data_IF_617277908231
#
_entry.id   IF_617277908231
#
_cell.length_a   1.000
_cell.length_b   1.000
_cell.length_c   1.000
_cell.angle_alpha   90.00
_cell.angle_beta   90.00
_cell.angle_gamma   90.00
#
_symmetry.space_group_name_H-M   'P 1'
#
loop_
_entity.id
_entity.type
_entity.pdbx_description
1 polymer ?
#
# COMPACT_ATOMS: atom_id res chain seq x y z
N UNK A 1 22.24 13.65 -5.09
CA UNK A 1 23.33 13.28 -4.12
C UNK A 1 24.67 12.67 -4.55
N UNK A 2 24.18 11.64 -5.14
CA UNK A 2 25.24 10.22 -5.87
C UNK A 2 25.97 10.93 -6.75
N UNK A 3 25.98 12.02 -7.63
CA UNK A 3 26.86 12.72 -8.92
C UNK A 3 27.68 13.70 -7.66
N UNK A 4 27.33 14.42 -6.54
CA UNK A 4 28.33 15.42 -5.79
C UNK A 4 28.86 14.22 -5.36
N UNK A 5 28.86 13.30 -4.63
CA UNK A 5 29.70 12.33 -3.33
C UNK A 5 29.99 11.16 -3.94
N UNK A 6 29.97 10.93 -5.15
CA UNK A 6 30.98 9.88 -6.17
C UNK A 6 31.89 10.61 -7.19
N UNK A 7 31.32 10.91 -7.41
CA UNK A 7 32.12 12.40 -8.63
C UNK A 7 32.19 11.96 -10.26
N UNK A 8 31.17 11.01 -10.17
CA UNK A 8 30.64 10.00 -11.70
C UNK A 8 29.22 9.73 -12.29
N UNK A 9 28.91 10.21 -13.06
CA UNK A 9 27.33 10.06 -13.74
C UNK A 9 27.39 8.41 -13.89
N UNK A 10 28.33 7.92 -14.02
CA UNK A 10 27.88 5.86 -14.28
C UNK A 10 27.40 5.62 -13.20
N UNK A 11 27.42 6.00 -12.22
CA UNK A 11 26.69 5.19 -10.90
C UNK A 11 25.57 6.18 -10.95
N UNK A 12 25.08 7.09 -11.36
CA UNK A 12 23.88 7.69 -10.87
C UNK A 12 22.97 6.98 -12.16
N UNK A 13 23.20 7.14 -13.53
CA UNK A 13 22.90 6.29 -14.43
C UNK A 13 22.10 5.23 -14.24
N UNK A 14 22.84 3.58 -13.47
CA UNK A 14 22.67 2.71 -13.22
C UNK A 14 21.63 2.94 -12.27
N UNK A 15 21.46 3.13 -11.30
CA UNK A 15 20.81 3.68 -10.26
C UNK A 15 19.67 4.16 -10.46
N UNK A 16 19.55 5.12 -11.55
CA UNK A 16 18.09 5.60 -11.81
C UNK A 16 17.31 5.18 -12.88
N UNK A 17 18.23 3.97 -13.62
CA UNK A 17 18.08 3.18 -14.80
C UNK A 17 17.17 1.88 -14.07
N UNK A 18 17.59 1.23 -12.72
CA UNK A 18 17.47 0.32 -12.20
C UNK A 18 16.21 1.32 -10.93
N UNK A 19 16.19 2.17 -10.70
CA UNK A 19 15.28 2.66 -9.57
C UNK A 19 14.14 2.89 -10.84
N UNK A 20 13.94 3.40 -11.98
CA UNK A 20 12.82 3.26 -12.68
C UNK A 20 11.93 1.85 -13.23
N UNK A 21 13.04 1.07 -13.73
CA UNK A 21 12.59 -0.30 -13.66
C UNK A 21 12.04 -1.38 -12.46
N UNK A 22 12.71 -0.45 -11.11
CA UNK A 22 11.85 -1.57 -10.18
C UNK A 22 10.32 -0.35 -9.62
N UNK A 23 10.70 0.79 -9.96
CA UNK A 23 9.16 1.65 -10.01
C UNK A 23 8.13 0.93 -10.53
N UNK A 24 8.50 0.78 -11.95
CA UNK A 24 7.57 -0.17 -12.95
C UNK A 24 6.37 -1.77 -12.37
N UNK A 25 7.94 -2.16 -12.33
CA UNK A 25 7.58 -3.59 -12.40
C UNK A 25 6.68 -3.86 -10.81
N UNK A 26 7.18 -3.10 -9.46
CA UNK A 26 7.48 -3.30 -7.99
C UNK A 26 6.13 -2.46 -7.86
N UNK A 27 6.49 -1.10 -7.79
CA UNK A 27 5.33 0.21 -6.86
C UNK A 27 4.38 0.15 -7.87
N UNK A 28 4.17 0.63 -9.08
CA UNK A 28 3.05 0.62 -9.97
C UNK A 28 1.94 -0.60 -10.18
N UNK A 29 3.00 -1.93 -10.14
CA UNK A 29 1.87 -3.02 -10.46
C UNK A 29 1.25 -3.17 -9.16
N UNK A 30 2.10 -3.11 -8.11
CA UNK A 30 1.61 -3.78 -6.47
C UNK A 30 0.27 -2.51 -6.64
N UNK A 31 0.22 -0.78 -6.18
CA UNK A 31 -0.64 -0.10 -6.43
C UNK A 31 -1.68 0.10 -7.63
N UNK A 32 -1.82 -0.53 -8.48
CA UNK A 32 -3.19 -1.14 -9.69
C UNK A 32 -3.04 -2.27 -9.50
N UNK A 33 -2.75 -3.26 -8.98
CA UNK A 33 -3.63 -4.70 -8.12
C UNK A 33 -4.18 -4.20 -6.89
N UNK A 34 -3.34 -3.82 -6.30
CA UNK A 34 -4.44 -3.61 -5.12
C UNK A 34 -5.39 -2.53 -4.80
N UNK A 35 -5.48 -1.62 -6.13
CA UNK A 35 -6.66 -0.55 -6.09
C UNK A 35 -7.64 -1.54 -6.99
N UNK A 36 -7.38 -2.14 -8.04
CA UNK A 36 -8.44 -2.86 -9.08
C UNK A 36 -9.48 -4.08 -8.35
N UNK A 37 -8.11 -4.45 -7.37
CA UNK A 37 -8.96 -6.05 -6.06
C UNK A 37 -10.01 -5.15 -5.07
N UNK A 38 -9.55 -3.70 -5.18
CA UNK A 38 -10.56 -2.79 -4.03
C UNK A 38 -11.92 -2.54 -4.88
N UNK A 39 -11.63 -1.92 -5.68
CA UNK A 39 -12.76 -1.51 -6.53
C UNK A 39 -13.32 -2.85 -7.27
N UNK A 40 -12.95 -3.86 -7.54
CA UNK A 40 -13.64 -5.08 -7.38
C UNK A 40 -15.20 -4.96 -6.53
N UNK A 41 -14.05 -5.37 -5.30
CA UNK A 41 -15.06 -5.67 -4.62
C UNK A 41 -16.25 -4.70 -3.85
N UNK A 42 -15.81 -3.41 -4.74
CA UNK A 42 -16.78 -2.18 -3.90
C UNK A 42 -17.34 -2.19 -5.33
N UNK A 43 -17.42 -2.29 -6.09
CA UNK A 43 -18.40 -2.17 -7.47
C UNK A 43 -18.69 -3.07 -8.45
N UNK A 44 -18.15 -4.75 -7.80
CA UNK A 44 -18.00 -5.60 -8.42
C UNK A 44 -18.09 -5.50 -10.07
N UNK A 45 -17.05 -4.93 -10.33
CA UNK A 45 -16.37 -4.61 -11.61
C UNK A 45 -15.35 -5.49 -12.10
N UNK A 46 -14.98 -5.88 -12.81
CA UNK A 46 -14.24 -6.59 -13.71
C UNK A 46 -12.47 -6.37 -13.28
N UNK A 47 -11.69 -6.93 -12.90
CA UNK A 47 -10.73 -6.18 -12.52
C UNK A 47 -9.61 -5.72 -13.47
N UNK A 48 -9.96 -5.84 -14.69
CA UNK A 48 -9.03 -5.48 -16.26
C UNK A 48 -9.92 -3.85 -16.37
N UNK A 49 -11.08 -4.05 -16.02
CA UNK A 49 -12.06 -2.38 -16.14
C UNK A 49 -11.53 -1.60 -14.78
N UNK A 50 -11.45 -2.65 -14.19
CA UNK A 50 -10.72 -1.47 -12.84
C UNK A 50 -9.72 -1.15 -13.16
N UNK A 51 -8.47 -1.65 -13.34
CA UNK A 51 -7.38 -1.73 -13.85
C UNK A 51 -7.32 -0.28 -14.71
N UNK A 52 -7.63 -0.13 -16.16
CA UNK A 52 -7.96 0.69 -17.05
C UNK A 52 -8.48 1.69 -16.13
N UNK A 53 -9.70 2.19 -15.69
CA UNK A 53 -10.26 3.05 -14.86
C UNK A 53 -9.01 3.88 -14.09
N UNK A 54 -8.34 2.89 -13.13
CA UNK A 54 -6.94 3.68 -12.14
C UNK A 54 -6.39 4.15 -13.00
N UNK A 55 -5.71 3.44 -14.02
CA UNK A 55 -4.71 4.21 -15.12
C UNK A 55 -5.39 5.41 -15.93
N UNK A 56 -6.26 5.47 -15.53
CA UNK A 56 -7.25 6.65 -17.07
C UNK A 56 -7.52 8.16 -15.60
N UNK A 57 -7.67 7.74 -14.71
CA UNK A 57 -7.77 8.56 -13.67
C UNK A 57 -6.56 9.42 -13.07
N UNK A 58 -5.90 8.09 -12.69
CA UNK A 58 -4.18 8.85 -12.18
C UNK A 58 -3.28 9.28 -13.55
N UNK A 59 -3.20 9.16 -14.67
CA UNK A 59 -3.13 9.66 -16.07
C UNK A 59 -3.73 11.18 -15.93
N UNK A 60 -5.09 11.35 -15.87
CA UNK A 60 -5.90 12.67 -15.91
C UNK A 60 -5.11 13.47 -14.67
N UNK A 61 -5.21 12.94 -13.56
CA UNK A 61 -4.81 13.63 -12.66
C UNK A 61 -3.05 13.74 -12.32
N UNK A 62 -2.38 13.59 -13.15
CA UNK A 62 -0.93 13.51 -13.34
C UNK A 62 -0.55 14.76 -14.20
N UNK A 63 -1.41 14.74 -15.08
CA UNK A 63 -0.69 15.79 -16.38
C UNK A 63 -1.49 17.09 -15.37
N UNK A 64 -2.71 17.12 -15.32
CA UNK A 64 -3.04 18.58 -14.42
C UNK A 64 -2.70 18.84 -12.91
N UNK A 65 -1.71 17.96 -11.97
CA UNK A 65 -2.04 18.17 -11.22
C UNK A 65 -0.48 18.53 -10.75
N UNK A 66 -0.21 19.92 -10.12
CA UNK A 66 1.08 19.93 -9.38
C UNK A 66 1.93 19.41 -8.17
N UNK A 67 2.54 19.12 -7.73
CA UNK A 67 3.27 18.56 -6.68
C UNK A 67 2.46 19.30 -5.55
N UNK A 68 2.79 20.40 -5.17
CA UNK A 68 1.72 21.45 -4.04
C UNK A 68 0.19 20.97 -4.18
N UNK A 69 -0.36 20.75 -5.09
CA UNK A 69 -1.71 20.53 -4.91
C UNK A 69 -2.14 18.96 -4.66
N UNK A 70 -1.29 17.53 -4.88
CA UNK A 70 -0.99 16.85 -4.55
C UNK A 70 -1.08 16.19 -2.90
N UNK A 71 0.06 17.17 -2.28
CA UNK A 71 0.09 17.19 -1.02
C UNK A 71 -0.45 17.47 -0.49
N UNK A 72 -1.56 18.30 -0.76
CA UNK A 72 -2.61 18.87 0.06
C UNK A 72 -3.72 18.06 -0.26
N UNK A 73 -4.05 17.77 -1.09
CA UNK A 73 -5.22 16.43 -1.60
C UNK A 73 -4.73 15.04 -0.28
N UNK A 74 -3.34 15.12 -0.20
CA UNK A 74 -2.69 13.61 0.91
C UNK A 74 -3.17 13.76 1.97
N UNK A 75 -3.18 15.00 2.43
CA UNK A 75 -2.95 16.01 4.20
C UNK A 75 -4.68 15.35 4.70
N UNK A 76 -5.67 15.87 3.89
CA UNK A 76 -7.48 15.70 3.77
C UNK A 76 -7.46 14.40 3.82
N UNK A 77 -7.10 14.06 2.85
CA UNK A 77 -7.52 12.11 2.86
C UNK A 77 -6.97 11.11 4.10
N UNK A 78 -5.25 11.72 4.56
CA UNK A 78 -5.10 10.84 5.26
C UNK A 78 -5.68 10.86 7.06
N UNK A 79 -6.28 12.42 6.76
CA UNK A 79 -7.00 12.25 8.51
C UNK A 79 -8.33 11.61 8.05
N UNK A 80 -8.88 11.88 7.16
CA UNK A 80 -10.42 11.38 6.82
C UNK A 80 -10.20 9.95 7.27
N UNK A 81 -8.75 9.17 6.81
CA UNK A 81 -8.31 7.45 6.33
C UNK A 81 -7.92 7.15 7.63
N UNK A 82 -7.90 7.98 8.40
CA UNK A 82 -6.97 7.48 9.89
C UNK A 82 -8.79 7.66 10.51
N UNK A 83 -9.56 8.59 10.43
CA UNK A 83 -10.99 8.62 11.33
C UNK A 83 -11.71 7.59 10.60
N UNK A 84 -11.92 6.83 9.54
CA UNK A 84 -12.44 5.66 8.63
C UNK A 84 -11.76 4.27 9.44
N UNK A 85 -10.41 4.72 9.88
CA UNK A 85 -9.97 3.38 10.20
C UNK A 85 -10.22 3.15 11.93
N UNK A 86 -10.40 3.79 12.25
CA UNK A 86 -10.43 4.08 13.78
C UNK A 86 -12.11 3.63 14.20
N UNK A 87 -12.80 3.83 13.02
CA UNK A 87 -14.23 3.64 13.47
C UNK A 87 -14.55 2.15 13.00
N UNK A 88 -13.48 1.56 11.70
CA UNK A 88 -14.17 0.38 11.35
C UNK A 88 -13.21 -0.40 12.54
N UNK A 89 -12.32 0.00 12.82
CA UNK A 89 -11.50 -1.01 14.45
C UNK A 89 -12.74 -0.97 15.38
N UNK A 90 -13.40 0.15 15.98
CA UNK A 90 -14.09 -0.09 17.18
C UNK A 90 -15.41 -0.94 16.40
N UNK A 91 -15.94 -0.90 15.29
CA UNK A 91 -17.20 -1.69 14.81
C UNK A 91 -16.76 -3.04 14.69
N UNK A 92 -15.67 -3.43 14.32
CA UNK A 92 -14.73 -4.70 13.96
C UNK A 92 -14.17 -5.30 15.56
N UNK A 93 -14.04 -4.83 16.34
CA UNK A 93 -14.41 -5.23 17.64
C UNK A 93 -15.47 -5.48 18.43
N UNK A 94 -16.39 -4.69 18.24
CA UNK A 94 -17.52 -4.79 18.64
C UNK A 94 -18.25 -5.95 18.33
N UNK A 95 -18.56 -6.18 17.23
CA UNK A 95 -18.74 -7.68 16.67
C UNK A 95 -17.89 -9.02 16.53
N UNK A 96 -16.48 -8.87 16.91
CA UNK A 96 -16.28 -10.14 17.66
C UNK A 96 -16.26 -10.35 19.19
N UNK A 97 -16.33 -8.99 19.76
CA UNK A 97 -16.55 -9.08 21.61
C UNK A 97 -15.26 -8.93 22.33
N UNK A 98 -14.43 -8.40 21.44
CA UNK A 98 -13.03 -7.75 21.85
C UNK A 98 -12.28 -8.64 21.25
N UNK A 99 -10.65 -7.40 21.86
CA UNK A 99 -9.49 -8.47 22.04
C UNK A 99 -9.63 -9.72 21.92
N UNK A 100 -9.92 -10.24 23.22
CA UNK A 100 -9.64 -11.16 24.03
C UNK A 100 -10.41 -12.64 23.20
N UNK A 101 -11.48 -12.14 22.57
CA UNK A 101 -12.32 -13.21 21.65
C UNK A 101 -11.20 -13.35 20.24
N UNK A 102 -10.88 -12.22 19.78
CA UNK A 102 -10.38 -12.15 18.77
C UNK A 102 -9.13 -13.23 18.72
N UNK A 103 -8.29 -13.64 20.00
CA UNK A 103 -7.13 -14.62 20.48
C UNK A 103 -7.43 -15.83 20.63
N UNK A 104 -8.61 -15.59 21.11
CA UNK A 104 -9.35 -17.38 21.34
C UNK A 104 -10.25 -18.10 19.74
N UNK A 105 -10.96 -16.82 18.80
CA UNK A 105 -11.68 -17.36 17.72
C UNK A 105 -10.77 -17.08 16.42
N UNK A 106 -9.57 -16.80 16.68
CA UNK A 106 -8.67 -16.98 15.40
C UNK A 106 -7.95 -18.25 14.99
N UNK A 107 -7.53 -19.16 16.04
CA UNK A 107 -7.30 -20.45 15.38
C UNK A 107 -8.52 -21.00 15.05
N UNK A 108 -9.47 -20.85 15.06
CA UNK A 108 -10.89 -21.51 14.23
C UNK A 108 -11.17 -20.97 13.27
N UNK A 109 -10.58 -19.97 13.00
CA UNK A 109 -11.25 -19.22 11.38
C UNK A 109 -10.84 -19.93 10.22
N UNK A 110 -11.16 -21.11 10.34
CA UNK A 110 -10.72 -21.78 8.84
C UNK A 110 -12.15 -22.24 7.97
N UNK A 111 -11.82 -22.34 7.19
CA UNK A 111 -12.97 -22.17 5.65
C UNK A 111 -13.98 -23.48 5.84
N UNK A 112 -14.73 -23.80 5.48
CA UNK A 112 -15.47 -25.22 5.63
C UNK A 112 -15.10 -26.06 4.38
N UNK A 113 -14.31 -25.51 3.25
CA UNK A 113 -14.20 -26.22 2.15
C UNK A 113 -12.59 -26.51 2.71
N UNK A 114 -11.75 -26.05 3.56
CA UNK A 114 -10.90 -26.77 4.24
C UNK A 114 -10.86 -27.71 4.75
N UNK A 115 -12.02 -27.76 5.96
CA UNK A 115 -12.34 -28.85 6.59
C UNK A 115 -12.47 -30.14 5.94
N UNK A 116 -12.73 -30.06 4.55
CA UNK A 116 -13.22 -31.75 4.07
C UNK A 116 -11.36 -31.60 3.16
N UNK A 117 -10.59 -30.71 3.26
CA UNK A 117 -9.64 -31.49 2.29
C UNK A 117 -8.55 -32.39 2.79
N UNK A 118 -8.04 -32.66 2.60
CA UNK A 118 -7.36 -33.82 3.69
C UNK A 118 -5.49 -32.67 3.93
N UNK A 119 -5.15 -31.10 3.32
CA UNK A 119 -4.38 -30.68 3.10
C UNK A 119 -4.46 -29.45 4.59
N UNK A 120 -3.20 -29.06 5.11
CA UNK A 120 -2.73 -28.43 6.19
C UNK A 120 -2.60 -27.02 5.92
N UNK A 121 -3.32 -26.59 4.67
CA UNK A 121 -3.42 -25.32 3.61
C UNK A 121 -4.64 -24.66 5.02
N UNK A 122 -4.73 -23.57 4.97
CA UNK A 122 -5.57 -22.79 5.16
C UNK A 122 -5.78 -22.40 6.65
N UNK A 123 -5.45 -22.80 7.33
CA UNK A 123 -5.38 -23.27 9.29
C UNK A 123 -4.32 -21.91 9.60
N UNK A 124 -4.48 -21.45 10.61
CA UNK A 124 -4.03 -20.30 11.01
C UNK A 124 -2.83 -20.79 12.24
N UNK A 125 -1.60 -19.96 11.64
CA UNK A 125 -0.36 -20.33 12.24
C UNK A 125 -0.56 -20.41 13.94
N UNK A 126 0.29 -21.31 14.84
CA UNK A 126 -0.13 -21.03 15.93
C UNK A 126 0.34 -19.98 16.92
N UNK A 127 1.33 -19.35 16.01
CA UNK A 127 2.19 -18.39 17.02
C UNK A 127 1.46 -17.05 16.32
N UNK A 128 0.17 -16.64 15.88
CA UNK A 128 -0.68 -15.82 15.23
C UNK A 128 -0.61 -14.41 15.89
N UNK A 129 -0.35 -14.59 17.09
CA UNK A 129 -0.42 -13.33 18.20
C UNK A 129 1.30 -13.33 18.57
N UNK A 130 2.43 -13.71 17.99
CA UNK A 130 3.25 -13.27 18.60
C UNK A 130 4.19 -12.57 17.51
N UNK A 131 4.81 -11.54 17.95
CA UNK A 131 5.63 -10.61 17.11
C UNK A 131 6.85 -11.40 16.70
N UNK A 132 7.96 -11.71 17.55
CA UNK A 132 8.67 -12.69 17.13
C UNK A 132 8.49 -13.83 16.94
N UNK A 133 8.84 -14.32 15.64
CA UNK A 133 8.53 -15.24 14.92
C UNK A 133 9.93 -16.57 15.36
N UNK A 134 10.05 -17.87 15.44
CA UNK A 134 10.60 -18.80 15.50
C UNK A 134 11.67 -18.56 14.01
N UNK A 135 12.96 -19.36 13.88
CA UNK A 135 13.58 -19.40 12.62
C UNK A 135 13.28 -20.46 11.83
N UNK A 136 12.30 -21.31 11.95
CA UNK A 136 11.61 -22.33 10.64
C UNK A 136 10.43 -21.49 10.37
N UNK A 137 9.82 -20.83 10.45
CA UNK A 137 8.77 -19.73 10.19
C UNK A 137 9.32 -18.97 9.03
N UNK A 138 8.06 -18.79 8.34
CA UNK A 138 7.84 -18.08 6.97
C UNK A 138 8.58 -16.57 6.82
N UNK A 139 8.45 -15.83 7.64
CA UNK A 139 8.80 -14.70 8.81
C UNK A 139 9.62 -14.47 9.98
N UNK A 140 10.60 -15.04 10.19
CA UNK A 140 11.60 -15.22 11.11
C UNK A 140 11.97 -14.01 11.73
N UNK A 141 12.20 -13.58 13.29
CA UNK A 141 12.60 -12.63 13.47
C UNK A 141 13.62 -11.98 13.22
N UNK A 142 14.69 -12.77 13.18
CA UNK A 142 16.06 -12.49 12.53
C UNK A 142 15.86 -11.84 11.22
N UNK A 143 15.22 -12.10 10.51
CA UNK A 143 15.21 -12.06 8.87
C UNK A 143 14.46 -10.50 8.83
N UNK A 144 13.17 -10.25 9.56
CA UNK A 144 12.66 -9.34 9.90
C UNK A 144 13.40 -7.85 10.51
N UNK A 145 14.16 -8.37 11.80
CA UNK A 145 14.99 -7.25 12.09
C UNK A 145 16.05 -7.09 10.98
N UNK A 146 16.98 -7.88 10.71
CA UNK A 146 17.81 -7.27 9.89
C UNK A 146 17.53 -6.98 8.59
N UNK A 147 16.73 -7.81 7.81
CA UNK A 147 16.29 -7.53 6.64
C UNK A 147 15.51 -6.47 6.35
N UNK A 148 14.73 -6.06 6.98
CA UNK A 148 13.72 -5.16 7.62
C UNK A 148 14.23 -3.84 7.44
N UNK A 149 15.41 -3.78 8.83
CA UNK A 149 15.95 -2.56 8.63
C UNK A 149 17.10 -1.99 7.60
N UNK A 150 17.84 -2.49 6.74
CA UNK A 150 18.22 -2.14 5.35
C UNK A 150 17.10 -2.21 4.56
N UNK A 151 16.06 -2.39 4.20
CA UNK A 151 14.72 -1.91 3.26
C UNK A 151 14.29 -1.28 3.89
N UNK A 152 13.80 -0.69 4.97
CA UNK A 152 13.51 0.78 5.73
C UNK A 152 14.51 1.86 5.39
N UNK A 153 15.84 1.44 5.41
CA UNK A 153 16.59 2.72 5.71
C UNK A 153 16.77 3.00 4.06
N UNK A 154 16.75 1.91 3.22
CA UNK A 154 16.52 2.16 1.58
C UNK A 154 15.16 3.02 1.69
N UNK A 155 13.62 2.44 2.05
CA UNK A 155 12.74 2.97 1.77
C UNK A 155 12.77 4.74 2.17
N UNK A 156 13.27 4.65 3.40
CA UNK A 156 12.60 6.23 3.95
C UNK A 156 14.38 7.29 3.87
N UNK A 157 15.51 6.68 3.28
CA UNK A 157 16.32 7.69 2.91
C UNK A 157 17.13 7.34 1.31
N UNK A 158 16.45 6.78 0.91
CA UNK A 158 16.78 6.64 -0.67
C UNK A 158 15.88 6.60 -1.39
N UNK A 159 14.45 6.33 -1.39
CA UNK A 159 12.93 6.36 -2.22
C UNK A 159 13.21 7.79 -2.62
N UNK A 160 12.72 8.46 -3.54
CA UNK A 160 12.58 9.51 -4.35
C UNK A 160 11.29 10.04 -3.85
N UNK A 161 10.57 9.46 -3.97
CA UNK A 161 9.14 9.98 -3.42
C UNK A 161 8.95 10.11 -1.51
N UNK A 162 9.61 9.97 -0.93
CA UNK A 162 9.72 10.07 0.37
C UNK A 162 10.62 11.20 0.25
N UNK A 163 11.41 10.83 -0.11
CA UNK A 163 12.73 12.10 -0.46
C UNK A 163 12.60 13.63 -0.69
N UNK A 164 11.68 13.55 -1.70
CA UNK A 164 11.23 14.58 -2.82
C UNK A 164 10.14 15.43 -1.58
N UNK A 165 9.26 14.34 -0.55
CA UNK A 165 8.44 15.18 0.28
C UNK A 165 9.12 15.70 1.12
N UNK A 166 10.58 15.40 2.03
CA UNK A 166 10.86 15.90 3.02
C UNK A 166 12.32 17.13 2.62
N UNK A 167 12.50 16.98 1.19
CA UNK A 167 13.09 18.66 0.77
C UNK A 167 12.02 19.24 0.57
N UNK A 168 10.69 18.83 0.32
CA UNK A 168 9.84 20.23 0.15
C UNK A 168 9.55 20.92 1.67
N UNK A 169 9.93 20.10 2.34
CA UNK A 169 9.87 21.14 3.69
C UNK A 169 10.13 22.29 4.26
N UNK A 170 9.42 23.09 4.78
CA UNK A 170 10.03 24.70 4.55
C UNK A 170 11.03 25.03 5.40
N UNK A 171 11.36 24.40 6.31
CA UNK A 171 13.05 24.60 6.87
C UNK A 171 13.51 22.85 7.48
N UNK A 172 14.34 23.08 7.89
CA UNK A 172 14.94 21.76 8.42
C UNK A 172 14.38 21.29 9.93
N UNK A 173 13.78 21.92 10.36
CA UNK A 173 13.35 21.58 11.53
C UNK A 173 12.26 21.19 11.57
N UNK A 174 11.22 21.94 10.30
CA UNK A 174 9.70 21.17 9.89
C UNK A 174 10.10 19.90 9.42
N UNK A 175 11.42 19.36 8.86
CA UNK A 175 11.68 18.32 7.90
C UNK A 175 11.68 17.39 9.21
N UNK A 176 12.36 17.35 10.18
CA UNK A 176 12.52 16.53 11.20
C UNK A 176 11.43 16.36 12.16
N UNK A 177 10.76 17.69 12.34
CA UNK A 177 9.44 17.23 13.19
C UNK A 177 8.36 16.52 12.52
N UNK A 178 8.12 16.32 11.23
CA UNK A 178 7.70 15.79 10.19
C UNK A 178 8.07 14.51 10.30
N UNK A 179 9.77 13.61 10.22
CA UNK A 179 9.76 12.75 10.22
C UNK A 179 9.68 11.77 11.62
N UNK A 180 9.28 12.88 12.50
CA UNK A 180 8.74 12.01 14.01
C UNK A 180 7.53 11.62 13.95
N UNK A 181 6.25 12.76 13.76
CA UNK A 181 5.13 12.61 13.69
C UNK A 181 5.13 11.31 12.71
N UNK A 182 5.75 10.99 11.61
CA UNK A 182 5.51 10.05 10.48
C UNK A 182 6.47 8.46 11.01
N UNK A 183 7.22 8.81 12.28
CA UNK A 183 7.58 7.56 12.94
C UNK A 183 6.55 7.06 13.79
N UNK A 184 5.58 8.04 14.34
CA UNK A 184 4.38 7.90 15.55
C UNK A 184 3.10 7.63 14.47
N UNK A 185 3.19 7.59 13.95
CA UNK A 185 2.12 7.32 13.02
C UNK A 185 1.99 6.10 12.45
N UNK A 186 3.22 5.72 11.98
CA UNK A 186 3.32 4.31 11.98
C UNK A 186 3.14 3.09 12.82
N UNK A 187 3.04 3.46 14.06
CA UNK A 187 2.41 2.69 15.03
C UNK A 187 1.25 2.48 14.70
N UNK A 188 0.44 3.16 14.50
CA UNK A 188 -1.10 3.36 13.93
C UNK A 188 -1.82 2.08 13.46
N UNK A 189 -1.14 1.59 12.12
CA UNK A 189 -1.35 0.01 10.75
C UNK A 189 -1.68 -0.97 11.76
N UNK A 190 -0.72 -1.41 13.15
CA UNK A 190 -0.86 -2.33 13.73
C UNK A 190 -2.20 -2.70 14.26
N UNK A 191 -3.13 -1.67 14.91
CA UNK A 191 -4.49 -1.77 15.48
C UNK A 191 -5.93 -1.23 14.28
N UNK A 192 -5.00 -0.54 13.44
CA UNK A 192 -6.15 0.48 12.39
C UNK A 192 -6.48 -0.42 11.53
N UNK A 193 -5.69 -1.73 11.09
CA UNK A 193 -5.53 -3.01 9.42
C UNK A 193 -5.03 -4.05 9.94
N UNK A 194 -4.37 -4.48 10.71
CA UNK A 194 -3.54 -5.95 10.84
C UNK A 194 -4.66 -6.42 11.96
N UNK A 195 -5.15 -5.96 13.11
CA UNK A 195 -6.04 -6.40 13.83
C UNK A 195 -7.38 -6.41 13.18
N UNK A 196 -7.93 -5.57 12.73
CA UNK A 196 -9.10 -5.19 11.50
C UNK A 196 -8.82 -6.55 10.37
N UNK A 197 -7.80 -6.84 10.15
CA UNK A 197 -7.74 -7.99 9.02
C UNK A 197 -7.90 -9.36 9.56
N UNK A 198 -7.58 -9.44 10.75
CA UNK A 198 -7.32 -10.72 11.63
C UNK A 198 -9.45 -11.16 11.97
N UNK A 199 -9.95 -10.16 12.52
CA UNK A 199 -11.23 -10.20 12.47
C UNK A 199 -12.33 -10.21 11.43
N UNK A 200 -11.50 -10.19 9.65
CA UNK A 200 -11.82 -10.23 8.48
C UNK A 200 -12.51 -11.46 8.53
N UNK A 201 -10.97 -12.15 8.92
CA UNK A 201 -10.77 -14.23 8.65
C UNK A 201 -11.94 -14.83 9.52
N UNK A 202 -11.66 -13.91 11.12
CA UNK A 202 -12.98 -14.57 11.89
C UNK A 202 -14.22 -14.72 11.41
N UNK A 203 -14.89 -13.39 10.75
CA UNK A 203 -15.91 -12.84 10.24
C UNK A 203 -16.60 -13.70 9.07
N UNK A 204 -15.42 -13.72 8.44
CA UNK A 204 -15.68 -14.30 6.91
C UNK A 204 -14.56 -15.17 6.25
N UNK A 205 -14.41 -16.42 7.22
CA UNK A 205 -13.64 -17.80 7.06
C UNK A 205 -13.58 -18.84 5.44
N UNK A 206 -14.26 -18.48 5.40
CA UNK A 206 -14.83 -19.07 3.37
C UNK A 206 -14.66 -18.28 2.80
N UNK A 207 -14.83 -16.58 2.76
CA UNK A 207 -14.08 -15.85 1.89
C UNK A 207 -12.42 -15.62 1.83
N UNK A 208 -11.76 -15.41 2.98
CA UNK A 208 -10.89 -15.09 3.28
C UNK A 208 -9.53 -15.90 3.05
N UNK A 209 -10.18 -17.19 4.19
CA UNK A 209 -9.52 -18.24 4.05
C UNK A 209 -9.54 -19.87 3.09
N UNK A 210 -10.54 -19.03 2.19
CA UNK A 210 -10.39 -20.42 0.97
C UNK A 210 -9.13 -20.96 0.77
N UNK A 211 -9.44 -22.29 0.45
CA UNK A 211 -8.13 -22.77 -0.47
C UNK A 211 -7.77 -23.52 -1.21
N UNK A 212 -9.78 -23.94 -1.41
CA UNK A 212 -9.87 -24.60 -2.97
C UNK A 212 -9.87 -23.39 -4.13
N UNK A 213 -8.77 -23.73 -5.00
CA UNK A 213 -8.32 -22.55 -6.44
C UNK A 213 -9.77 -22.26 -6.93
N UNK A 214 -10.28 -23.14 -7.37
CA UNK A 214 -11.70 -22.88 -7.85
C UNK A 214 -13.09 -21.73 -7.18
N UNK A 215 -13.39 -22.24 -5.72
CA UNK A 215 -14.08 -21.41 -5.00
C UNK A 215 -12.85 -20.29 -4.97
N UNK A 216 -11.85 -19.85 -4.63
CA UNK A 216 -11.25 -18.87 -4.76
C UNK A 216 -11.18 -17.81 -5.84
N UNK A 217 -10.86 -18.47 -6.95
CA UNK A 217 -11.32 -17.76 -7.98
C UNK A 217 -13.11 -17.02 -8.37
N UNK A 218 -13.99 -18.00 -8.05
CA UNK A 218 -15.34 -17.20 -7.79
C UNK A 218 -15.55 -15.96 -7.26
N UNK A 219 -14.07 -16.17 -6.08
CA UNK A 219 -14.79 -14.64 -4.60
C UNK A 219 -13.95 -13.62 -5.13
N UNK A 220 -12.80 -13.94 -5.46
CA UNK A 220 -11.50 -12.94 -5.52
C UNK A 220 -10.49 -13.17 -6.50
N UNK A 221 -11.49 -14.05 -7.60
CA UNK A 221 -10.33 -13.77 -8.81
C UNK A 221 -9.07 -14.23 -8.53
N UNK A 222 -8.34 -14.73 -7.74
CA UNK A 222 -7.53 -15.34 -7.30
C UNK A 222 -7.46 -16.46 -7.14
N UNK A 223 -6.32 -17.68 -7.41
CA UNK A 223 -6.19 -18.62 -7.54
C UNK A 223 -5.32 -19.23 -5.70
N UNK A 224 -4.43 -17.83 -5.74
CA UNK A 224 -3.70 -18.15 -4.88
C UNK A 224 -3.81 -17.55 -3.47
N UNK A 225 -4.98 -17.33 -3.09
CA UNK A 225 -5.95 -17.02 -2.04
C UNK A 225 -6.55 -15.80 -2.05
N UNK A 226 -7.39 -15.25 -1.06
CA UNK A 226 -8.16 -13.70 -1.00
C UNK A 226 -7.90 -13.27 0.11
N UNK A 227 -6.59 -12.98 0.97
CA UNK A 227 -6.04 -12.24 1.73
C UNK A 227 -5.76 -10.78 1.86
N UNK A 228 -6.12 -10.52 0.28
CA UNK A 228 -6.26 -9.18 -0.15
C UNK A 228 -7.56 -8.06 -0.10
N UNK A 229 -8.30 -9.19 0.22
CA UNK A 229 -9.70 -8.70 -0.25
C UNK A 229 -10.43 -8.25 1.36
N UNK A 230 -9.11 -8.70 2.44
CA UNK A 230 -9.69 -8.76 3.55
C UNK A 230 -10.11 -7.91 4.56
N UNK A 231 -9.41 -6.91 3.88
CA UNK A 231 -9.77 -5.05 4.51
C UNK A 231 -11.01 -4.39 4.15
N UNK A 232 -10.78 -3.95 2.46
CA UNK A 232 -11.99 -3.78 1.63
C UNK A 232 -13.47 -4.44 1.86
N UNK A 233 -13.18 -5.93 2.73
CA UNK A 233 -14.42 -6.55 2.83
C UNK A 233 -15.25 -5.99 4.16
N UNK A 234 -14.28 -5.55 4.91
CA UNK A 234 -14.83 -5.02 5.97
C UNK A 234 -15.74 -3.72 5.60
N UNK A 235 -14.82 -2.89 5.02
CA UNK A 235 -15.35 -1.30 4.76
C UNK A 235 -16.62 -1.64 4.13
N UNK A 236 -16.77 -2.58 3.15
CA UNK A 236 -18.13 -3.46 2.36
C UNK A 236 -19.24 -3.29 3.24
N UNK A 237 -19.03 -4.40 4.14
CA UNK A 237 -19.86 -4.88 5.09
C UNK A 237 -20.24 -4.81 6.35
N UNK A 238 -19.59 -3.92 6.84
CA UNK A 238 -19.82 -3.51 8.35
C UNK A 238 -19.64 -2.01 8.41
N UNK A 239 -18.97 -1.30 7.63
CA UNK A 239 -19.49 0.11 7.66
C UNK A 239 -20.83 0.50 8.00
N UNK A 240 -21.24 1.84 8.68
CA UNK A 240 -22.40 2.11 7.94
C UNK A 240 -22.90 3.08 6.89
N UNK A 241 -23.95 3.45 5.86
CA UNK A 241 -24.21 3.72 4.50
C UNK A 241 -23.71 4.90 4.20
N UNK A 242 -23.39 5.86 4.94
CA UNK A 242 -22.51 7.14 4.71
C UNK A 242 -20.86 7.34 4.94
N UNK A 243 -20.76 6.59 5.88
CA UNK A 243 -18.88 6.82 6.04
C UNK A 243 -18.48 5.27 5.47
N UNK A 244 -19.36 4.57 4.73
CA UNK A 244 -18.83 3.49 4.18
C UNK A 244 -18.39 4.16 2.55
N UNK A 245 -19.25 4.95 2.04
CA UNK A 245 -19.30 5.77 0.80
C UNK A 245 -18.43 6.89 0.98
N UNK A 246 -18.03 7.05 2.09
CA UNK A 246 -16.52 8.41 2.30
C UNK A 246 -15.62 7.44 2.34
N UNK A 247 -15.56 6.63 3.16
CA UNK A 247 -14.48 5.65 2.92
C UNK A 247 -13.76 5.24 1.73
N UNK A 248 -14.70 4.48 0.84
CA UNK A 248 -14.43 4.41 -0.41
C UNK A 248 -14.13 5.26 -1.14
N UNK A 249 -14.68 6.35 -1.49
CA UNK A 249 -14.21 8.04 -2.05
C UNK A 249 -12.52 7.64 -1.39
N UNK A 250 -11.85 7.84 -0.22
CA UNK A 250 -11.10 8.08 0.47
C UNK A 250 -9.96 7.26 -0.16
N UNK A 251 -10.34 5.74 0.10
CA UNK A 251 -9.50 4.75 -0.68
C UNK A 251 -9.50 5.20 -1.79
N UNK A 252 -9.78 5.28 -2.92
CA UNK A 252 -9.75 5.57 -4.57
C UNK A 252 -8.84 6.73 -4.33
N UNK A 253 -9.25 7.80 -4.01
CA UNK A 253 -8.39 8.80 -3.76
C UNK A 253 -6.59 8.83 -3.05
N UNK A 254 -6.69 7.67 -2.44
CA UNK A 254 -5.73 7.50 -1.87
C UNK A 254 -4.53 6.37 -2.94
N UNK A 255 -5.33 6.08 -3.41
CA UNK A 255 -4.54 5.24 -4.66
C UNK A 255 -4.23 5.75 -5.81
N UNK A 256 -5.15 6.47 -6.26
CA UNK A 256 -4.37 8.06 -7.01
C UNK A 256 -3.59 8.92 -6.67
N UNK A 257 -3.63 9.15 -5.47
CA UNK A 257 -2.11 10.01 -4.77
C UNK A 257 -1.15 9.32 -4.65
N UNK A 258 -0.90 7.79 -4.52
CA UNK A 258 0.24 6.63 -4.37
C UNK A 258 0.99 6.60 -6.10
N UNK A 259 0.02 6.27 -6.55
CA UNK A 259 0.05 6.53 -8.27
C UNK A 259 0.78 7.92 -8.93
N UNK A 260 0.08 8.80 -8.62
CA UNK A 260 0.37 10.02 -9.04
C UNK A 260 2.00 10.55 -8.37
N UNK A 261 2.17 10.46 -7.35
CA UNK A 261 3.40 10.18 -6.51
C UNK A 261 4.34 9.22 -7.34
N UNK A 262 4.17 8.62 -7.20
CA UNK A 262 4.76 7.51 -8.43
C UNK A 262 5.90 7.99 -9.87
N UNK A 263 4.46 8.16 -10.30
CA UNK A 263 4.41 8.74 -11.70
C UNK A 263 5.31 10.38 -11.56
N UNK A 264 5.22 10.72 -10.75
CA UNK A 264 5.50 12.22 -10.95
C UNK A 264 7.36 12.07 -10.55
N UNK A 265 7.53 10.99 -9.66
CA UNK A 265 9.16 10.58 -8.93
C UNK A 265 9.61 9.98 -9.85
N UNK A 266 9.19 9.54 -10.53
CA UNK A 266 9.72 8.77 -11.83
C UNK A 266 9.98 9.81 -13.19
N UNK A 267 9.25 10.21 -13.42
CA UNK A 267 9.35 11.87 -14.76
C UNK A 267 10.50 12.26 -13.85
N UNK A 268 10.42 12.78 -12.65
CA UNK A 268 12.15 13.94 -12.11
C UNK A 268 12.90 12.98 -12.47
N UNK A 269 12.58 11.67 -12.09
CA UNK A 269 14.01 10.92 -12.19
C UNK A 269 14.45 10.93 -13.92
N UNK A 270 13.31 10.59 -14.27
CA UNK A 270 13.73 10.43 -15.65
C UNK A 270 14.35 11.83 -16.70
N UNK A 271 13.83 12.82 -16.37
CA UNK A 271 13.92 14.15 -16.90
C UNK A 271 15.48 14.57 -16.48
N UNK A 272 15.63 14.77 -15.22
CA UNK A 272 17.20 15.17 -14.61
C UNK A 272 17.78 14.45 -14.55
N UNK A 273 17.85 13.21 -14.70
CA UNK A 273 18.86 12.37 -14.58
C UNK A 273 19.02 11.70 -15.91
N UNK A 274 18.27 11.41 -16.67
CA UNK A 274 18.42 10.91 -18.43
C UNK A 274 18.31 11.92 -19.68
N UNK A 275 17.22 13.03 -19.43
CA UNK A 275 16.92 14.05 -20.77
C UNK A 275 18.00 14.73 -20.60
N UNK A 276 18.22 15.83 -19.30
CA UNK A 276 19.04 16.43 -19.08
C UNK A 276 20.70 16.10 -19.98
N UNK A 277 20.67 14.77 -19.71
CA UNK A 277 21.98 14.12 -20.27
C UNK A 277 21.82 14.17 -22.07
N UNK A 278 21.02 13.80 -22.92
CA UNK A 278 20.74 14.31 -24.49
C UNK A 278 20.46 15.61 -24.48
N UNK A 279 19.80 16.64 -23.85
CA UNK A 279 19.71 17.73 -24.05
C UNK A 279 20.11 18.33 -23.06
N UNK A 280 21.14 18.96 -23.16
CA UNK A 280 21.63 20.10 -22.02
C UNK A 280 21.42 21.05 -21.84
N UNK A 281 20.75 22.32 -22.48
CA UNK A 281 20.24 23.27 -22.54
C UNK A 281 19.18 22.86 -22.26
N UNK A 282 17.87 21.93 -21.93
CA UNK A 282 16.83 22.20 -21.85
C UNK A 282 16.01 23.49 -21.20
N UNK A 283 14.79 24.22 -21.45
CA UNK A 283 14.01 25.06 -20.72
C UNK A 283 13.66 24.41 -19.52
N UNK A 284 13.13 24.53 -18.77
CA UNK A 284 11.92 23.98 -17.40
C UNK A 284 10.68 24.03 -17.97
N UNK A 285 10.29 24.68 -19.46
CA UNK A 285 8.86 24.23 -20.02
C UNK A 285 9.35 22.94 -20.84
N UNK A 286 10.52 22.94 -21.47
CA UNK A 286 11.12 21.31 -22.00
C UNK A 286 10.83 20.20 -20.86
N UNK A 287 11.05 20.51 -19.75
CA UNK A 287 10.91 19.58 -18.49
C UNK A 287 10.05 19.26 -17.99
N UNK A 288 9.59 20.29 -17.98
CA UNK A 288 7.74 19.88 -17.74
C UNK A 288 7.44 19.32 -18.60
N UNK A 289 7.07 19.61 -20.35
CA UNK A 289 6.38 18.66 -20.95
C UNK A 289 7.13 17.49 -21.26
N UNK A 290 8.11 17.00 -21.09
CA UNK A 290 8.73 15.84 -20.99
C UNK A 290 8.74 14.72 -19.77
N UNK A 291 8.54 15.40 -19.02
CA UNK A 291 7.71 14.98 -17.17
C UNK A 291 6.34 14.37 -17.18
N UNK A 292 5.85 14.95 -18.09
CA UNK A 292 3.84 15.10 -18.32
C UNK A 292 4.26 13.56 -18.98
#
# INVERSE_FOLDING_TARGET
YLKLRFGGERIRIYLTCLALMLSIFTKISVDLYSGAVFLQQALNWNLYASVIALILLAAFFTVGGGLTAVIWTDFIQTVIMIISAVILMIISFARVGGIEQIRSLFPYAVANTTLHSTTECGIPNENYFSLIRPFDADLPWFGIILGGAIVSVWYWSCDQVIVQRTLAAKNLSHARAGCLVAGLLKFLPLFLMVFPGMVARILFPDEIGCTDPDTCYQVCHSRNGCNDIAYPLLVIRLMPNAIRGLTLACMIAALMSSLTSIFNSSSTIFTIDIWQRFRKNAHDWELMIVGR
#
